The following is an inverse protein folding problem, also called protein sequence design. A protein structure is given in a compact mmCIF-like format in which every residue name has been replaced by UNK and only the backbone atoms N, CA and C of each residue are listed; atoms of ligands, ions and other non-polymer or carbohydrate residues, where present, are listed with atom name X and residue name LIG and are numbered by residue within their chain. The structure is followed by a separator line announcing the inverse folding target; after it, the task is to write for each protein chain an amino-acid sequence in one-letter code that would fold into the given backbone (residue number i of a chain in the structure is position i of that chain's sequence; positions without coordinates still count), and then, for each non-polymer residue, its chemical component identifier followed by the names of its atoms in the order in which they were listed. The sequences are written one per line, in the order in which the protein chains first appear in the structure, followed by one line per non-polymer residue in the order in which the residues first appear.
data_IF_129280515545
#
_entry.id   IF_129280515545
#
_cell.length_a   1.000
_cell.length_b   1.000
_cell.length_c   1.000
_cell.angle_alpha   90.00
_cell.angle_beta   90.00
_cell.angle_gamma   90.00
#
_symmetry.space_group_name_H-M   'P 1'
#
loop_
_entity.id
_entity.type
_entity.pdbx_description
1 polymer ?
#
# COMPACT_ATOMS: atom_id res chain seq x y z
N UNK A 1 7.72 -28.74 17.01
CA UNK A 1 8.81 -28.23 17.57
C UNK A 1 8.70 -26.93 18.36
N UNK A 2 8.75 -27.07 19.62
CA UNK A 2 8.84 -25.73 20.06
C UNK A 2 10.06 -24.45 19.94
N UNK A 3 9.52 -23.39 19.52
CA UNK A 3 9.89 -22.10 18.93
C UNK A 3 9.84 -21.16 20.03
N UNK A 4 11.24 -20.51 20.37
CA UNK A 4 10.88 -19.35 21.59
C UNK A 4 11.45 -17.92 20.89
N UNK A 5 10.14 -17.23 21.34
CA UNK A 5 10.01 -15.46 20.30
C UNK A 5 10.67 -14.92 21.59
N UNK A 6 11.61 -13.56 21.49
CA UNK A 6 11.92 -12.65 22.13
C UNK A 6 10.54 -11.65 21.95
N UNK A 7 9.66 -11.25 22.83
CA UNK A 7 9.20 -10.24 22.57
C UNK A 7 9.40 -9.11 23.74
N UNK A 8 9.55 -7.87 22.67
CA UNK A 8 9.88 -6.68 23.31
C UNK A 8 8.33 -6.03 23.53
N UNK A 9 8.06 -4.91 24.34
CA UNK A 9 7.17 -4.14 24.64
C UNK A 9 7.18 -2.69 24.98
N UNK A 10 6.65 -1.73 24.23
CA UNK A 10 7.03 -0.36 24.41
C UNK A 10 6.98 0.31 25.71
N UNK A 11 7.23 -0.59 27.34
CA UNK A 11 7.55 0.14 27.98
C UNK A 11 8.90 -0.67 28.80
N UNK A 12 9.58 -1.26 27.66
CA UNK A 12 11.24 -2.05 27.47
C UNK A 12 11.46 -3.06 28.12
N UNK A 13 10.26 -3.65 28.90
CA UNK A 13 10.17 -5.17 29.25
C UNK A 13 10.08 -6.02 28.07
N UNK A 14 10.83 -6.90 27.79
CA UNK A 14 10.98 -8.37 26.85
C UNK A 14 10.05 -9.81 27.71
N UNK A 15 10.02 -10.48 27.00
CA UNK A 15 9.18 -11.71 27.88
C UNK A 15 9.46 -13.03 26.48
N UNK A 16 10.07 -13.86 26.93
CA UNK A 16 10.76 -15.24 26.29
C UNK A 16 8.98 -15.85 26.12
N UNK A 17 8.92 -15.74 25.24
CA UNK A 17 7.35 -16.43 24.88
C UNK A 17 7.83 -18.03 23.93
N UNK A 18 7.48 -18.87 24.95
CA UNK A 18 7.52 -20.37 23.58
C UNK A 18 6.11 -20.77 22.99
N UNK A 19 6.43 -21.36 22.06
CA UNK A 19 4.81 -21.57 21.02
C UNK A 19 5.76 -22.80 20.21
N UNK A 20 4.37 -23.31 19.98
CA UNK A 20 4.75 -24.62 18.84
C UNK A 20 5.06 -23.92 17.59
N UNK A 21 5.90 -24.43 16.62
CA UNK A 21 6.39 -24.32 15.43
C UNK A 21 5.25 -24.44 14.35
N UNK A 22 4.07 -25.52 14.45
CA UNK A 22 2.83 -25.77 13.69
C UNK A 22 1.65 -24.11 14.06
N UNK A 23 2.29 -23.61 15.43
CA UNK A 23 1.09 -22.56 15.82
C UNK A 23 1.19 -21.14 14.91
N UNK A 24 -0.18 -20.32 14.72
CA UNK A 24 0.46 -18.99 13.79
C UNK A 24 0.43 -17.61 15.32
N UNK A 25 0.52 -16.99 14.14
CA UNK A 25 0.69 -15.64 15.08
C UNK A 25 -0.65 -15.44 16.38
N UNK A 26 -1.72 -16.04 15.96
CA UNK A 26 -2.47 -15.78 17.25
C UNK A 26 -2.15 -16.32 18.39
N UNK A 27 -1.40 -18.16 18.35
CA UNK A 27 -1.14 -18.26 19.55
C UNK A 27 -0.18 -17.79 20.45
N UNK A 28 1.02 -16.55 19.40
CA UNK A 28 1.97 -16.29 19.89
C UNK A 28 1.16 -14.83 20.52
N UNK A 29 0.60 -14.34 20.22
CA UNK A 29 -0.62 -13.34 20.68
C UNK A 29 -1.33 -13.26 21.84
N UNK A 30 -1.82 -14.36 21.98
CA UNK A 30 -2.60 -14.90 23.18
C UNK A 30 -1.40 -15.75 24.58
N UNK A 31 -0.29 -15.81 23.98
CA UNK A 31 0.93 -16.27 24.68
C UNK A 31 1.33 -15.17 25.64
N UNK A 32 1.54 -13.79 24.70
CA UNK A 32 2.07 -12.29 25.22
C UNK A 32 1.06 -12.20 26.07
N UNK A 33 -0.23 -12.47 25.93
CA UNK A 33 -1.37 -11.51 26.49
C UNK A 33 -1.40 -11.75 28.13
N UNK A 34 -0.92 -12.70 28.41
CA UNK A 34 -0.66 -13.59 29.48
C UNK A 34 0.42 -12.44 30.06
N UNK A 35 1.04 -11.91 30.05
CA UNK A 35 2.34 -11.26 30.38
C UNK A 35 2.07 -9.46 30.28
N UNK A 36 1.21 -9.79 29.20
CA UNK A 36 0.44 -7.68 29.17
C UNK A 36 -0.76 -7.76 29.07
N UNK A 37 -1.23 -6.75 29.67
CA UNK A 37 -2.60 -6.53 30.57
C UNK A 37 -3.27 -5.77 29.26
N UNK A 38 -4.10 -6.15 28.62
CA UNK A 38 -4.65 -5.58 27.19
C UNK A 38 -6.46 -5.42 27.60
N UNK A 39 -6.35 -3.81 28.17
CA UNK A 39 -7.75 -2.97 27.98
C UNK A 39 -8.98 -4.01 26.98
N UNK A 40 -10.52 -3.73 27.81
CA UNK A 40 -11.26 -3.97 26.94
C UNK A 40 -10.97 -2.52 25.47
N UNK A 41 -11.99 -3.05 25.01
CA UNK A 41 -11.93 -2.41 23.70
C UNK A 41 -10.46 -1.90 22.90
N UNK A 42 -9.04 -2.72 23.88
CA UNK A 42 -7.80 -2.30 23.07
C UNK A 42 -7.34 -4.32 22.48
N UNK A 43 -6.12 -3.68 21.34
CA UNK A 43 -5.93 -4.85 20.77
C UNK A 43 -4.26 -5.46 21.06
N UNK A 44 -3.83 -6.57 21.35
CA UNK A 44 -2.54 -6.70 21.66
C UNK A 44 -1.67 -6.51 19.72
N UNK A 45 -0.79 -5.67 19.91
CA UNK A 45 -0.20 -5.64 18.13
C UNK A 45 1.27 -6.35 18.10
N UNK A 46 1.47 -7.24 17.14
CA UNK A 46 2.72 -7.49 17.49
C UNK A 46 3.39 -7.53 15.88
N UNK A 47 4.68 -6.89 16.35
CA UNK A 47 5.57 -6.15 14.75
C UNK A 47 6.64 -7.27 14.85
N UNK A 48 7.32 -7.48 13.54
CA UNK A 48 8.37 -8.28 13.20
C UNK A 48 9.30 -7.41 12.22
N UNK A 49 10.19 -6.78 12.70
CA UNK A 49 10.73 -5.39 12.17
C UNK A 49 9.64 -4.44 11.91
N UNK A 50 9.21 -3.55 10.54
CA UNK A 50 8.07 -2.83 10.45
C UNK A 50 6.85 -3.31 10.11
N UNK A 51 7.09 -4.28 10.06
CA UNK A 51 5.46 -5.24 9.75
C UNK A 51 4.32 -5.46 11.03
N UNK A 52 3.15 -4.82 10.77
CA UNK A 52 2.27 -5.72 11.71
C UNK A 52 2.28 -7.12 11.66
N UNK A 53 2.45 -7.85 12.41
CA UNK A 53 2.15 -9.70 12.03
C UNK A 53 0.29 -10.24 12.36
N UNK A 54 -0.47 -10.38 11.33
CA UNK A 54 -1.99 -11.00 10.93
C UNK A 54 -1.59 -12.14 11.75
N UNK A 55 -3.13 -12.68 12.51
CA UNK A 55 -3.07 -13.78 13.13
C UNK A 55 -3.21 -15.29 12.49
N UNK A 56 -3.52 -15.02 11.47
CA UNK A 56 -3.35 -16.12 10.41
C UNK A 56 -1.78 -16.45 9.88
N UNK A 57 -1.35 -15.52 9.75
CA UNK A 57 0.50 -15.95 9.15
C UNK A 57 1.18 -17.24 10.40
N UNK A 58 1.36 -17.73 9.75
CA UNK A 58 2.37 -19.12 10.50
C UNK A 58 3.69 -18.97 10.84
N UNK A 59 3.86 -19.09 12.30
CA UNK A 59 4.87 -18.47 12.80
C UNK A 59 6.23 -19.05 12.18
N UNK A 60 6.08 -20.38 11.42
CA UNK A 60 7.41 -20.37 10.28
C UNK A 60 7.91 -19.46 9.16
N UNK A 61 7.25 -18.76 9.07
CA UNK A 61 7.59 -17.25 8.32
C UNK A 61 8.40 -16.28 8.88
N UNK A 62 8.50 -16.73 10.66
CA UNK A 62 8.93 -15.72 11.20
C UNK A 62 10.85 -16.36 11.53
N UNK A 63 11.74 -15.05 11.85
CA UNK A 63 12.66 -15.73 12.19
C UNK A 63 13.04 -15.63 14.36
N UNK A 64 12.86 -16.89 14.54
CA UNK A 64 12.86 -16.53 15.89
C UNK A 64 13.76 -15.88 16.45
N UNK A 65 15.19 -15.92 15.98
CA UNK A 65 16.11 -14.84 16.42
C UNK A 65 15.87 -13.43 16.39
N UNK A 66 14.99 -13.07 15.46
CA UNK A 66 14.69 -11.61 15.47
C UNK A 66 13.27 -11.43 16.14
N UNK A 67 13.67 -9.81 17.00
CA UNK A 67 12.85 -9.67 18.16
C UNK A 67 11.23 -9.24 17.49
N UNK A 68 10.35 -9.49 18.23
CA UNK A 68 8.93 -9.09 18.14
C UNK A 68 8.67 -8.45 19.08
N UNK A 69 8.02 -7.17 18.44
CA UNK A 69 7.40 -5.83 19.60
C UNK A 69 6.10 -5.81 19.60
N UNK A 70 5.80 -5.83 21.00
CA UNK A 70 3.69 -5.44 21.34
C UNK A 70 3.86 -4.66 21.79
N UNK A 71 2.77 -4.00 20.92
CA UNK A 71 2.37 -2.34 21.45
C UNK A 71 0.69 -2.65 21.63
N UNK A 72 0.37 -2.36 22.85
CA UNK A 72 -1.46 -2.36 22.97
C UNK A 72 -2.19 -1.01 22.30
N UNK A 73 -3.31 -0.98 21.54
CA UNK A 73 -3.80 0.03 20.92
C UNK A 73 -5.11 -0.36 20.73
N UNK A 74 -5.73 1.08 21.04
CA UNK A 74 -6.99 1.00 20.87
C UNK A 74 -7.48 1.27 19.22
N UNK A 75 -8.01 0.02 18.57
CA UNK A 75 -7.90 0.11 17.11
C UNK A 75 -9.70 -0.97 16.65
N UNK A 76 -10.13 -0.97 15.53
CA UNK A 76 -10.56 -1.93 15.01
C UNK A 76 -9.91 -3.04 14.38
N UNK A 77 -10.83 -4.11 14.45
CA UNK A 77 -10.42 -5.47 13.46
C UNK A 77 -10.05 -5.14 12.15
N UNK A 78 -10.78 -4.23 11.27
CA UNK A 78 -9.95 -4.15 9.94
C UNK A 78 -9.58 -2.83 9.58
N UNK A 79 -8.57 -1.86 10.80
CA UNK A 79 -7.63 -1.01 10.85
C UNK A 79 -6.64 -2.05 10.77
N UNK A 80 -6.63 -3.04 11.54
CA UNK A 80 -5.33 -3.85 12.25
C UNK A 80 -4.90 -4.68 11.09
N UNK A 81 -6.22 -5.18 10.41
CA UNK A 81 -6.21 -6.00 9.18
C UNK A 81 -5.16 -5.03 7.79
N UNK A 82 -5.72 -3.89 8.07
CA UNK A 82 -5.53 -3.10 6.55
C UNK A 82 -3.84 -2.96 7.10
N UNK A 83 -3.25 -2.25 8.43
CA UNK A 83 -1.98 -2.63 8.45
C UNK A 83 -1.36 -3.68 8.74
N UNK A 84 -1.58 -4.72 8.70
CA UNK A 84 -0.92 -5.77 8.26
C UNK A 84 -0.94 -6.66 6.80
N UNK A 85 -1.88 -6.26 6.36
CA UNK A 85 -2.06 -6.32 4.88
C UNK A 85 -0.91 -6.62 3.80
N UNK A 86 0.30 -5.73 4.21
CA UNK A 86 2.10 -6.20 3.95
C UNK A 86 2.48 -7.27 4.09
N UNK A 87 2.04 -7.86 4.84
CA UNK A 87 2.40 -9.37 5.40
C UNK A 87 2.01 -10.29 4.95
N UNK A 88 0.84 -10.01 3.66
CA UNK A 88 -0.15 -11.12 3.46
C UNK A 88 0.94 -11.83 2.25
N UNK A 89 0.43 -13.36 2.82
CA UNK A 89 1.46 -14.25 2.53
C UNK A 89 1.23 -14.53 0.65
N UNK A 90 0.10 -14.40 0.19
CA UNK A 90 -0.25 -14.00 -1.25
C UNK A 90 0.42 -13.52 -1.88
N UNK A 91 1.04 -11.81 -1.43
CA UNK A 91 1.74 -11.17 -2.54
C UNK A 91 3.03 -11.75 -2.33
N UNK A 92 3.75 -12.56 -1.23
CA UNK A 92 5.14 -12.81 -1.66
C UNK A 92 5.02 -14.51 -2.16
N UNK A 93 4.09 -14.85 -2.49
CA UNK A 93 3.97 -16.07 -3.87
C UNK A 93 3.87 -15.53 -5.13
N UNK A 94 2.92 -14.44 -5.39
CA UNK A 94 2.89 -14.03 -6.26
C UNK A 94 4.33 -12.84 -7.63
N UNK A 95 4.56 -12.55 -5.69
CA UNK A 95 6.82 -12.06 -6.22
C UNK A 95 7.40 -13.38 -6.81
N UNK A 96 7.41 -14.16 -5.96
CA UNK A 96 7.92 -15.44 -6.10
C UNK A 96 7.50 -16.26 -7.79
N UNK A 97 6.34 -16.41 -7.85
CA UNK A 97 5.68 -16.50 -9.13
C UNK A 97 5.64 -15.45 -10.45
N UNK A 98 6.35 -14.23 -10.16
CA UNK A 98 6.19 -13.42 -11.56
C UNK A 98 7.00 -13.25 -12.33
N UNK A 99 6.66 -13.59 -14.06
CA UNK A 99 7.08 -13.84 -15.32
C UNK A 99 8.39 -12.82 -15.06
N UNK A 100 9.47 -13.17 -16.00
CA UNK A 100 10.25 -11.78 -16.51
C UNK A 100 9.62 -11.46 -17.11
N UNK A 101 9.65 -10.08 -17.67
CA UNK A 101 9.10 -8.93 -18.51
C UNK A 101 10.20 -9.40 -20.33
N UNK A 102 9.72 -9.44 -21.46
CA UNK A 102 10.11 -9.81 -22.78
C UNK A 102 10.97 -8.53 -22.92
N UNK A 103 11.38 -7.69 -22.41
CA UNK A 103 12.47 -6.15 -22.19
C UNK A 103 13.36 -6.46 -21.47
N UNK A 104 13.60 -7.96 -20.39
CA UNK A 104 14.32 -8.70 -20.05
C UNK A 104 14.55 -9.33 -18.32
N UNK A 105 14.88 -10.27 -18.16
CA UNK A 105 14.91 -11.06 -17.01
C UNK A 105 14.70 -10.30 -15.87
N UNK A 106 15.50 -9.30 -15.60
CA UNK A 106 16.09 -8.30 -14.74
C UNK A 106 14.71 -7.78 -14.38
N UNK A 107 13.48 -7.79 -15.29
CA UNK A 107 12.76 -7.12 -15.08
C UNK A 107 11.39 -8.25 -14.63
N UNK A 108 10.57 -8.09 -13.55
CA UNK A 108 9.49 -8.36 -13.11
C UNK A 108 8.22 -8.22 -12.98
N UNK A 109 7.64 -8.87 -13.89
CA UNK A 109 5.78 -8.41 -14.21
C UNK A 109 4.99 -9.40 -12.96
N UNK A 110 3.93 -8.79 -12.16
CA UNK A 110 2.81 -9.02 -11.63
C UNK A 110 1.70 -8.46 -12.28
N UNK A 111 0.98 -9.15 -12.53
CA UNK A 111 -0.24 -8.54 -13.43
C UNK A 111 -1.38 -8.82 -12.40
N UNK A 112 -2.61 -8.15 -12.23
CA UNK A 112 -3.52 -8.65 -11.73
C UNK A 112 -3.59 -9.19 -9.86
N UNK A 113 -3.03 -8.08 -9.38
CA UNK A 113 -2.83 -8.21 -7.82
C UNK A 113 -4.10 -8.20 -7.23
N UNK A 114 -4.81 -8.90 -6.60
CA UNK A 114 -5.89 -9.07 -5.53
C UNK A 114 -5.89 -7.51 -5.01
N UNK A 115 -7.11 -7.33 -5.33
CA UNK A 115 -7.94 -6.31 -4.68
C UNK A 115 -7.62 -6.06 -2.85
N UNK A 116 -7.31 -4.71 -2.46
CA UNK A 116 -7.48 -5.06 -0.54
C UNK A 116 -8.46 -5.89 -0.22
N UNK A 117 -10.01 -5.51 -0.39
CA UNK A 117 -10.56 -6.14 -0.13
C UNK A 117 -10.72 -7.65 -0.20
N UNK A 118 -10.24 -8.01 -1.30
CA UNK A 118 -10.12 -9.73 -1.11
C UNK A 118 -8.59 -10.17 -0.39
N UNK A 119 -7.81 -9.50 -0.36
CA UNK A 119 -6.77 -9.47 0.76
C UNK A 119 -7.60 -9.99 1.93
N UNK A 120 -8.11 -8.50 2.39
CA UNK A 120 -8.62 -8.49 4.24
C UNK A 120 -9.54 -9.99 4.13
N UNK A 121 -10.27 -10.18 3.22
CA UNK A 121 -11.39 -11.44 3.35
C UNK A 121 -10.56 -12.67 3.21
N UNK A 122 -9.52 -13.05 2.58
CA UNK A 122 -8.91 -14.29 3.05
C UNK A 122 -7.77 -13.83 4.04
N UNK A 123 -7.60 -12.74 4.73
CA UNK A 123 -6.83 -12.59 5.49
C UNK A 123 -7.58 -12.88 7.21
N UNK A 124 -8.56 -12.50 6.87
CA UNK A 124 -9.84 -12.74 7.89
C UNK A 124 -11.12 -13.79 8.24
N UNK A 125 -10.93 -14.36 7.01
CA UNK A 125 -12.19 -15.72 6.69
C UNK A 125 -13.35 -15.53 6.54
N UNK A 126 -13.95 -13.92 6.20
CA UNK A 126 -14.97 -13.66 6.04
C UNK A 126 -14.64 -11.79 5.84
N UNK A 127 -15.48 -11.23 4.44
CA UNK A 127 -15.69 -10.29 3.54
C UNK A 127 -15.71 -9.02 4.89
N UNK A 128 -14.41 -8.08 4.48
CA UNK A 128 -14.68 -7.19 6.31
C UNK A 128 -15.81 -6.19 5.33
N UNK A 129 -16.41 -5.08 5.94
CA UNK A 129 -17.10 -3.68 5.89
C UNK A 129 -16.31 -2.87 5.82
N UNK A 130 -16.26 -2.31 4.93
CA UNK A 130 -14.76 -1.13 4.80
C UNK A 130 -16.34 0.16 4.19
N UNK A 131 -16.53 1.09 5.37
CA UNK A 131 -16.97 2.34 5.12
C UNK A 131 -16.68 2.91 3.45
N UNK A 132 -17.65 2.89 2.51
CA UNK A 132 -17.23 3.91 1.40
C UNK A 132 -16.61 3.06 0.58
N UNK A 133 -15.59 1.91 0.55
CA UNK A 133 -14.56 0.94 0.13
C UNK A 133 -15.82 -0.34 -0.19
N UNK A 134 -16.05 -0.29 -2.11
CA UNK A 134 -16.61 -1.88 -2.05
C UNK A 134 -16.21 -2.03 -3.03
N UNK A 135 -16.64 -3.53 -3.11
CA UNK A 135 -16.61 -4.31 -4.62
C UNK A 135 -17.81 -4.17 -5.46
N UNK A 136 -17.39 -3.29 -7.00
CA UNK A 136 -17.73 -3.12 -8.10
C UNK A 136 -18.63 -3.84 -9.03
N UNK A 137 -18.79 -3.40 -10.36
CA UNK A 137 -18.67 -4.72 -11.30
C UNK A 137 -17.86 -4.57 -11.73
N UNK A 138 -16.62 -3.91 -11.84
CA UNK A 138 -15.69 -3.61 -12.74
C UNK A 138 -14.07 -3.70 -12.11
N UNK A 139 -14.00 -3.46 -10.94
CA UNK A 139 -13.58 -3.43 -9.43
C UNK A 139 -13.95 -2.97 -8.03
N UNK A 140 -13.11 -1.81 -7.64
CA UNK A 140 -13.62 -1.29 -6.70
C UNK A 140 -13.57 -0.04 -6.95
N UNK A 141 -14.89 0.15 -6.06
CA UNK A 141 -15.45 1.70 -5.61
C UNK A 141 -15.69 2.16 -4.26
N UNK A 142 -15.16 3.45 -4.61
CA UNK A 142 -14.65 4.37 -3.81
C UNK A 142 -15.39 5.42 -3.31
N UNK A 143 -16.58 5.99 -2.34
CA UNK A 143 -16.99 6.94 -2.54
C UNK A 143 -16.56 8.14 -1.10
N UNK A 144 -15.45 8.06 -0.72
CA UNK A 144 -14.72 8.77 0.37
C UNK A 144 -13.76 9.51 0.38
N UNK A 145 -13.89 10.33 0.96
CA UNK A 145 -12.97 11.72 0.86
C UNK A 145 -11.66 11.40 1.80
N UNK A 146 -11.71 10.61 2.53
CA UNK A 146 -10.63 10.18 3.73
C UNK A 146 -9.16 8.78 3.02
N UNK A 147 -9.66 9.09 1.62
CA UNK A 147 -9.10 7.89 0.98
C UNK A 147 -8.51 6.35 0.96
N UNK A 148 -8.34 5.60 0.35
CA UNK A 148 -8.35 3.83 0.88
C UNK A 148 -7.09 3.40 0.63
N UNK A 149 -6.46 2.65 1.57
CA UNK A 149 -5.52 1.82 0.80
C UNK A 149 -5.92 0.75 -0.33
N UNK A 150 -4.80 0.78 -1.65
CA UNK A 150 -5.45 0.07 -2.37
C UNK A 150 -4.03 -1.13 -3.16
N UNK A 151 -3.34 -0.78 -2.43
CA UNK A 151 -1.66 -1.33 -1.88
C UNK A 151 -0.98 -1.33 -0.97
N UNK A 152 -1.05 -2.29 0.05
CA UNK A 152 -0.10 -1.89 1.29
C UNK A 152 1.83 -1.78 0.87
N UNK A 153 2.35 -1.30 1.44
CA UNK A 153 3.88 -1.76 0.99
C UNK A 153 3.82 -2.77 1.36
N UNK A 154 4.56 -3.65 -0.07
CA UNK A 154 5.02 -5.05 -0.18
C UNK A 154 6.26 -5.11 -0.14
N UNK A 155 7.26 -6.51 1.22
CA UNK A 155 8.79 -6.93 1.02
C UNK A 155 9.24 -7.12 -0.09
N UNK A 156 9.60 -6.62 -0.93
CA UNK A 156 10.54 -7.53 -1.66
C UNK A 156 11.25 -8.07 -1.58
N UNK A 157 11.81 -8.21 -0.76
CA UNK A 157 13.03 -9.24 0.06
C UNK A 157 12.88 -10.93 -0.53
N UNK A 158 11.57 -11.31 -0.73
CA UNK A 158 11.78 -12.79 -1.52
C UNK A 158 12.35 -12.81 -2.85
N UNK A 159 12.24 -11.28 -3.77
CA UNK A 159 12.45 -11.21 -5.20
C UNK A 159 14.24 -10.91 -5.17
N UNK A 160 14.16 -9.47 -4.28
CA UNK A 160 15.71 -9.50 -4.18
C UNK A 160 16.81 -10.43 -3.57
N UNK A 161 16.20 -11.52 -2.40
CA UNK A 161 17.27 -12.52 -2.27
C UNK A 161 17.06 -13.47 -3.20
N UNK A 162 16.32 -13.91 -4.20
CA UNK A 162 16.48 -14.93 -5.49
C UNK A 162 17.55 -14.26 -6.50
N UNK A 163 17.68 -13.33 -6.49
CA UNK A 163 18.04 -12.08 -7.64
C UNK A 163 19.24 -12.06 -6.84
N UNK A 164 19.76 -12.40 -5.78
CA UNK A 164 21.06 -11.78 -5.43
C UNK A 164 21.22 -10.50 -5.33
N UNK A 165 19.96 -9.63 -5.28
CA UNK A 165 20.18 -8.28 -5.16
C UNK A 165 20.22 -7.42 -3.94
N UNK A 166 20.64 -6.58 -2.97
CA UNK A 166 20.06 -5.64 -1.96
C UNK A 166 19.10 -5.12 -1.94
N UNK A 167 18.50 -4.48 -3.67
CA UNK A 167 17.66 -3.67 -4.04
C UNK A 167 16.89 -3.87 -4.97
N UNK A 168 15.72 -3.08 -5.42
CA UNK A 168 15.40 -2.79 -7.08
C UNK A 168 16.13 -1.54 -7.07
N UNK A 169 15.95 -1.02 -8.53
CA UNK A 169 16.47 -0.03 -8.98
C UNK A 169 15.08 1.31 -9.44
N UNK A 170 14.18 0.50 -9.51
CA UNK A 170 12.63 0.73 -9.87
C UNK A 170 11.54 0.22 -9.64
N UNK A 171 10.30 0.16 -9.78
CA UNK A 171 9.28 -0.01 -9.50
C UNK A 171 8.37 0.66 -10.00
N UNK A 172 7.59 0.03 -11.30
CA UNK A 172 6.79 1.08 -12.02
C UNK A 172 5.38 0.33 -11.49
N UNK A 173 3.96 1.23 -10.55
CA UNK A 173 3.07 0.88 -10.25
C UNK A 173 1.79 1.06 -11.41
N UNK A 174 0.89 0.44 -11.96
CA UNK A 174 0.19 0.39 -12.69
C UNK A 174 -1.22 0.19 -12.54
N UNK A 175 -1.79 1.57 -12.45
CA UNK A 175 -3.23 1.66 -11.67
C UNK A 175 -4.65 1.83 -12.69
N UNK A 176 -5.63 0.98 -13.26
CA UNK A 176 -6.70 1.76 -13.79
C UNK A 176 -7.99 2.39 -12.91
N UNK A 177 -7.93 3.44 -13.29
CA UNK A 177 -9.46 4.04 -12.66
C UNK A 177 -9.97 4.97 -13.83
N UNK A 178 -10.82 5.67 -12.84
CA UNK A 178 -11.88 6.82 -13.91
C UNK A 178 -13.00 7.36 -12.73
N UNK A 179 -13.55 8.54 -13.06
CA UNK A 179 -14.83 8.79 -12.11
C UNK A 179 -15.60 9.65 -12.99
N UNK A 180 -16.65 10.16 -13.10
CA UNK A 180 -17.30 11.10 -12.88
C UNK A 180 -16.86 12.57 -12.21
N UNK A 181 -16.55 12.61 -11.11
CA UNK A 181 -16.13 13.89 -10.65
C UNK A 181 -15.28 14.81 -11.41
N UNK A 182 -16.59 16.25 -11.60
CA UNK A 182 -16.16 16.53 -12.78
C UNK A 182 -15.42 18.01 -11.97
N UNK A 183 -13.93 18.31 -12.30
CA UNK A 183 -13.63 19.56 -12.08
C UNK A 183 -13.33 19.66 -9.99
N UNK A 184 -13.04 17.83 -9.50
CA UNK A 184 -12.73 17.13 -8.25
C UNK A 184 -11.93 16.46 -8.88
N UNK A 185 -10.55 16.54 -8.11
CA UNK A 185 -9.55 15.90 -8.32
C UNK A 185 -9.41 14.32 -8.11
N UNK A 186 -9.58 13.51 -8.49
CA UNK A 186 -9.54 12.08 -8.12
C UNK A 186 -8.05 11.65 -8.50
N UNK A 187 -7.14 10.64 -7.81
CA UNK A 187 -6.02 10.32 -8.24
C UNK A 187 -5.54 9.19 -7.17
N UNK A 188 -4.56 8.94 -7.02
CA UNK A 188 -3.27 7.87 -6.74
C UNK A 188 -2.87 8.99 -5.55
N UNK A 189 -2.57 8.41 -4.51
CA UNK A 189 -1.39 8.89 -3.67
C UNK A 189 -0.40 7.52 -3.52
N UNK A 190 0.58 7.96 -3.94
CA UNK A 190 1.83 7.11 -3.69
C UNK A 190 2.61 7.33 -2.05
N UNK A 191 2.97 6.36 -1.55
CA UNK A 191 3.56 6.57 -0.10
C UNK A 191 5.10 5.95 0.26
N UNK A 192 5.62 6.55 1.17
CA UNK A 192 7.01 5.77 1.16
C UNK A 192 6.95 4.83 2.11
N UNK A 193 7.38 3.62 2.46
CA UNK A 193 7.75 2.34 3.33
C UNK A 193 7.63 3.03 4.57
N UNK A 194 7.35 2.37 5.41
CA UNK A 194 7.49 2.53 6.59
C UNK A 194 8.95 2.71 7.13
N UNK A 195 9.39 2.02 6.89
CA UNK A 195 11.10 1.42 7.21
C UNK A 195 11.77 2.61 6.67
N UNK A 196 11.39 3.26 5.93
CA UNK A 196 12.48 4.39 5.37
C UNK A 196 12.56 5.49 6.44
N UNK A 197 11.87 5.45 7.54
CA UNK A 197 11.70 6.00 8.23
C UNK A 197 13.08 6.40 9.36
N UNK A 198 13.74 7.68 9.30
CA UNK A 198 14.99 7.82 9.61
C UNK A 198 15.09 8.73 11.20
N UNK A 199 13.42 9.51 10.62
CA UNK A 199 13.52 10.58 12.12
C UNK A 199 12.06 9.61 13.02
N UNK A 200 12.03 9.07 14.09
CA UNK A 200 11.20 8.45 14.47
C UNK A 200 10.78 9.91 15.60
N UNK A 201 10.08 10.57 15.37
CA UNK A 201 9.66 11.52 16.34
C UNK A 201 9.23 10.93 17.99
N UNK A 202 10.00 11.23 18.86
CA UNK A 202 10.18 10.95 20.16
C UNK A 202 8.77 10.71 20.93
N UNK A 203 7.41 11.71 19.85
CA UNK A 203 6.43 12.02 20.71
C UNK A 203 4.82 10.77 20.65
N UNK A 204 5.25 9.56 19.66
CA UNK A 204 4.84 8.80 19.42
C UNK A 204 5.31 7.91 18.59
N UNK A 205 4.38 6.36 18.57
CA UNK A 205 4.38 5.98 17.42
C UNK A 205 3.38 6.53 16.71
N UNK A 206 3.67 7.05 15.32
CA UNK A 206 2.87 7.49 13.92
C UNK A 206 1.45 6.49 14.24
N UNK A 207 0.15 6.84 14.82
CA UNK A 207 -0.92 6.12 13.90
C UNK A 207 -0.94 6.68 12.77
N UNK A 208 -1.27 6.26 11.64
CA UNK A 208 -1.41 6.46 10.56
C UNK A 208 -2.48 6.86 10.61
N UNK A 209 -2.62 8.57 10.57
CA UNK A 209 -3.37 9.45 11.15
C UNK A 209 -3.57 10.23 9.44
N UNK A 210 -4.37 9.88 8.09
CA UNK A 210 -4.81 10.76 7.22
C UNK A 210 -5.70 12.18 8.21
N UNK A 211 -4.68 13.49 7.68
CA UNK A 211 -5.69 14.57 8.53
C UNK A 211 -6.41 15.71 7.84
N UNK A 212 -6.35 15.29 6.02
CA UNK A 212 -7.34 15.79 5.37
C UNK A 212 -7.21 17.18 4.70
N UNK A 213 -6.06 17.95 5.16
CA UNK A 213 -5.39 18.93 4.47
C UNK A 213 -4.33 18.37 3.63
N UNK A 214 -4.39 19.36 2.90
CA UNK A 214 -3.74 18.74 1.89
C UNK A 214 -1.88 18.32 1.74
N UNK A 215 -1.17 17.53 0.78
CA UNK A 215 0.10 16.90 1.24
C UNK A 215 0.77 18.32 0.85
N UNK A 216 0.98 19.21 0.93
CA UNK A 216 1.74 20.16 0.49
C UNK A 216 3.38 19.90 1.49
N UNK A 217 2.51 19.49 2.10
CA UNK A 217 3.86 19.72 3.71
C UNK A 217 4.39 18.34 4.13
N UNK A 218 3.68 17.19 3.11
CA UNK A 218 3.80 15.85 3.21
C UNK A 218 5.28 15.83 2.60
N UNK A 219 6.39 15.29 2.84
CA UNK A 219 7.44 14.94 2.16
C UNK A 219 7.83 13.22 1.55
N UNK A 220 6.76 12.66 2.28
CA UNK A 220 6.70 11.04 2.80
C UNK A 220 5.75 10.51 1.28
N UNK A 221 4.98 11.68 0.68
CA UNK A 221 4.23 11.08 -0.10
C UNK A 221 3.57 11.90 -1.03
N UNK A 222 3.20 11.31 -2.31
CA UNK A 222 2.63 12.46 -3.75
C UNK A 222 1.19 12.02 -4.05
N UNK A 223 0.30 12.67 -4.19
CA UNK A 223 -0.75 12.84 -5.03
C UNK A 223 -0.66 13.17 -6.05
N UNK A 224 -0.60 12.02 -6.72
CA UNK A 224 -1.21 12.30 -8.33
C UNK A 224 -3.09 12.59 -8.62
N UNK A 225 -3.28 13.62 -8.93
CA UNK A 225 -4.69 14.30 -9.17
C UNK A 225 -4.83 14.63 -10.78
N UNK A 226 -6.30 14.16 -11.24
CA UNK A 226 -6.27 13.99 -12.56
C UNK A 226 -7.76 14.68 -12.61
N UNK A 227 -8.50 15.14 -13.39
CA UNK A 227 -9.74 16.10 -13.78
C UNK A 227 -10.59 15.47 -14.90
N UNK A 228 -10.58 14.36 -15.03
CA UNK A 228 -11.80 13.17 -16.35
C UNK A 228 -12.58 14.39 -16.57
N UNK A 229 -12.78 14.51 -17.94
CA UNK A 229 -14.15 15.68 -18.56
C UNK A 229 -13.53 17.04 -18.55
N UNK A 230 -12.68 17.49 -18.01
CA UNK A 230 -11.89 18.90 -17.68
C UNK A 230 -11.76 19.35 -18.86
N UNK A 231 -12.20 20.50 -19.21
CA UNK A 231 -11.04 21.01 -20.73
C UNK A 231 -9.74 20.86 -20.43
N UNK A 232 -8.57 20.16 -21.21
CA UNK A 232 -7.45 20.02 -21.48
C UNK A 232 -6.70 19.12 -20.43
N UNK A 233 -7.54 18.55 -19.44
CA UNK A 233 -7.47 17.44 -18.77
C UNK A 233 -6.32 18.05 -17.56
N UNK A 234 -6.62 18.41 -16.73
CA UNK A 234 -5.64 19.19 -15.92
C UNK A 234 -5.52 18.38 -14.86
N UNK A 235 -4.22 17.94 -14.91
CA UNK A 235 -3.42 17.19 -13.36
C UNK A 235 -2.32 17.39 -12.75
N UNK A 236 -2.09 17.18 -11.45
CA UNK A 236 -1.46 17.89 -11.07
C UNK A 236 -0.73 17.00 -10.03
N UNK A 237 0.93 16.82 -9.57
CA UNK A 237 1.24 16.33 -8.48
C UNK A 237 1.37 16.69 -7.61
N UNK A 238 0.71 16.62 -6.19
CA UNK A 238 1.20 17.62 -4.76
C UNK A 238 2.22 15.94 -3.72
N UNK A 239 2.53 17.38 -3.13
CA UNK A 239 3.91 16.86 -2.31
C UNK A 239 5.29 17.01 -2.98
N UNK A 240 6.15 16.84 -2.36
CA UNK A 240 7.59 17.26 -2.35
C UNK A 240 8.23 16.89 -4.12
N UNK A 241 8.34 18.06 -4.50
CA UNK A 241 8.86 17.57 -5.74
C UNK A 241 7.80 17.63 -7.16
N UNK A 242 6.60 17.80 -6.76
CA UNK A 242 5.38 17.91 -7.45
C UNK A 242 5.22 19.07 -8.32
N UNK A 243 4.34 19.50 -8.81
CA UNK A 243 4.19 20.22 -9.54
C UNK A 243 2.31 20.39 -9.68
N UNK A 244 1.52 21.96 -9.87
CA UNK A 244 0.57 22.64 -9.53
C UNK A 244 -0.37 21.89 -10.90
N UNK A 245 -1.57 22.40 -11.71
CA UNK A 245 -2.44 22.07 -12.61
C UNK A 245 -1.73 22.47 -13.66
N UNK A 246 -1.02 21.31 -14.73
CA UNK A 246 -0.84 21.38 -16.02
C UNK A 246 -1.85 20.82 -16.99
N UNK A 247 -1.83 21.33 -17.83
CA UNK A 247 -2.59 20.62 -18.99
C UNK A 247 -2.21 19.51 -19.92
N UNK A 248 -2.99 18.34 -20.13
CA UNK A 248 -2.40 17.34 -20.84
C UNK A 248 -2.17 17.22 -22.27
N UNK A 249 -2.86 17.95 -22.30
CA UNK A 249 -3.60 18.47 -24.04
C UNK A 249 -4.00 17.78 -25.24
N UNK A 250 -4.74 17.02 -23.82
CA UNK A 250 -6.47 16.38 -24.56
C UNK A 250 -6.89 16.00 -23.16
N UNK A 251 -8.52 15.93 -23.61
CA UNK A 251 -9.41 16.43 -22.50
C UNK A 251 -10.02 14.66 -22.41
N UNK A 252 -9.43 13.70 -21.28
CA UNK A 252 -9.44 12.66 -20.76
C UNK A 252 -11.42 12.28 -20.80
N UNK A 253 -11.66 11.29 -21.01
CA UNK A 253 -13.42 11.32 -21.18
C UNK A 253 -13.78 10.62 -19.83
N UNK A 254 -14.77 11.54 -18.92
CA UNK A 254 -15.37 10.67 -17.64
C UNK A 254 -15.33 9.26 -17.79
N UNK A 255 -15.89 8.55 -16.39
CA UNK A 255 -16.66 7.28 -16.53
C UNK A 255 -17.53 6.73 -17.33
N UNK A 256 -18.82 8.60 -17.43
CA UNK A 256 -19.71 7.48 -18.12
C UNK A 256 -19.43 7.65 -19.35
N UNK A 257 -19.25 8.85 -20.25
CA UNK A 257 -18.78 9.30 -21.46
C UNK A 257 -17.73 8.31 -22.10
N UNK A 258 -16.99 7.41 -21.27
CA UNK A 258 -15.59 6.56 -21.78
C UNK A 258 -16.37 5.44 -21.81
N UNK A 259 -17.85 5.00 -21.59
CA UNK A 259 -18.40 3.93 -21.37
C UNK A 259 -17.82 2.87 -20.80
N UNK A 260 -17.75 3.35 -19.29
CA UNK A 260 -17.36 2.48 -18.13
C UNK A 260 -15.85 2.19 -17.98
N UNK A 261 -15.07 2.87 -19.26
CA UNK A 261 -13.54 2.70 -19.27
C UNK A 261 -12.50 3.31 -18.45
N UNK A 262 -11.52 2.65 -18.43
CA UNK A 262 -10.56 3.24 -17.45
C UNK A 262 -9.13 3.79 -18.14
N UNK A 263 -8.82 4.48 -17.50
CA UNK A 263 -7.85 5.26 -18.15
C UNK A 263 -6.20 4.85 -17.07
N UNK A 264 -5.38 4.56 -17.60
CA UNK A 264 -4.15 3.63 -16.86
C UNK A 264 -2.99 4.52 -16.78
N UNK A 265 -2.48 4.77 -15.58
CA UNK A 265 -1.80 5.17 -14.56
C UNK A 265 -0.93 4.06 -14.37
N UNK A 266 0.85 4.74 -14.80
CA UNK A 266 1.81 4.26 -14.52
C UNK A 266 2.96 5.21 -13.69
N UNK A 267 3.03 4.85 -12.33
CA UNK A 267 3.64 5.87 -11.78
C UNK A 267 5.32 4.78 -11.78
N UNK A 268 6.18 5.44 -12.35
CA UNK A 268 7.45 4.87 -11.95
C UNK A 268 8.03 5.27 -10.63
N UNK A 269 8.66 4.62 -9.88
CA UNK A 269 8.95 5.60 -8.62
C UNK A 269 10.56 4.42 -8.39
N UNK A 270 11.54 5.67 -8.87
CA UNK A 270 13.11 4.60 -8.27
C UNK A 270 14.12 5.40 -7.43
N UNK A 271 14.48 4.51 -7.17
CA UNK A 271 15.92 4.63 -5.59
C UNK A 271 16.31 5.65 -5.42
N UNK A 272 16.90 6.64 -6.79
CA UNK A 272 17.19 7.79 -6.51
C UNK A 272 16.62 9.05 -6.81
N UNK A 273 15.27 8.56 -6.65
CA UNK A 273 14.01 9.79 -6.42
C UNK A 273 13.62 10.34 -7.79
N UNK A 274 14.24 9.54 -8.61
CA UNK A 274 13.82 10.43 -10.57
C UNK A 274 12.38 9.20 -10.59
N UNK A 275 11.22 10.00 -10.54
CA UNK A 275 9.63 9.39 -10.76
C UNK A 275 9.34 9.85 -12.15
N UNK A 276 8.85 8.78 -12.22
CA UNK A 276 7.94 9.19 -13.73
C UNK A 276 6.41 8.45 -13.93
N UNK A 277 5.71 9.25 -14.49
CA UNK A 277 4.01 9.32 -14.48
C UNK A 277 3.79 9.22 -16.15
N UNK A 278 3.26 7.88 -16.34
CA UNK A 278 2.48 8.20 -17.64
C UNK A 278 1.14 7.72 -17.73
N UNK A 279 0.05 8.44 -17.96
CA UNK A 279 -1.12 8.31 -17.84
C UNK A 279 -1.59 7.98 -19.77
N UNK A 280 -2.33 6.65 -19.66
CA UNK A 280 -3.02 6.74 -21.39
C UNK A 280 -4.18 6.65 -20.75
N UNK A 281 -4.61 7.44 -21.67
CA UNK A 281 -6.59 7.23 -21.44
C UNK A 281 -7.04 6.25 -22.09
N UNK A 282 -8.82 6.19 -21.97
CA UNK A 282 -9.55 5.57 -22.63
C UNK A 282 -9.78 5.26 -24.05
N UNK A 283 -9.01 6.33 -24.72
CA UNK A 283 -9.07 6.68 -26.29
C UNK A 283 -8.00 6.52 -26.82
N UNK A 284 -6.36 6.56 -25.79
CA UNK A 284 -5.51 5.97 -26.69
C UNK A 284 -4.39 7.08 -26.54
N UNK A 285 -4.84 8.03 -25.79
CA UNK A 285 -3.97 10.09 -25.63
C UNK A 285 -2.97 9.38 -24.80
N UNK A 286 -1.64 9.69 -24.81
CA UNK A 286 -0.47 9.66 -23.76
C UNK A 286 0.03 10.80 -23.21
N UNK A 287 -0.22 10.77 -21.54
CA UNK A 287 0.14 12.40 -20.89
C UNK A 287 1.75 11.40 -19.87
N UNK A 288 2.76 12.08 -20.06
CA UNK A 288 4.21 12.11 -19.15
C UNK A 288 4.85 12.83 -18.75
N UNK A 289 5.04 13.08 -17.58
CA UNK A 289 5.69 13.81 -16.41
C UNK A 289 7.11 13.45 -15.67
N UNK A 290 7.99 13.75 -15.75
CA UNK A 290 9.20 13.27 -14.71
C UNK A 290 9.02 14.37 -13.34
N UNK A 291 8.72 14.15 -12.42
CA UNK A 291 9.18 14.75 -10.83
C UNK A 291 10.51 13.89 -10.06
N UNK A 292 10.83 14.65 -8.97
CA UNK A 292 11.74 14.27 -7.81
C UNK A 292 11.62 14.18 -6.80
N UNK A 293 11.28 12.85 -6.02
CA UNK A 293 10.82 12.85 -4.49
C UNK A 293 11.47 11.05 -4.18
N UNK A 294 12.23 10.59 -3.07
CA UNK A 294 12.32 9.45 -3.02
C UNK A 294 11.59 9.14 -2.21
N UNK A 295 10.53 8.38 -2.67
CA UNK A 295 9.80 7.60 -2.40
C UNK A 295 9.78 6.14 -2.01
N UNK A 296 11.18 5.12 -2.72
CA UNK A 296 11.22 4.17 -2.57
C UNK A 296 12.83 3.77 -1.84
N UNK A 297 13.86 2.79 -1.22
CA UNK A 297 14.95 2.38 -1.11
C UNK A 297 14.96 1.28 -2.07
N UNK A 298 14.20 0.57 -2.59
CA UNK A 298 14.37 -0.34 -3.23
C UNK A 298 14.66 -2.01 -2.61
N UNK A 299 13.79 -1.74 -1.18
CA UNK A 299 13.81 -3.09 -0.53
C UNK A 299 12.20 -2.92 -0.27
N UNK A 300 11.55 -1.86 -0.22
CA UNK A 300 10.45 -2.31 0.10
C UNK A 300 9.32 -1.73 -1.55
N UNK A 301 7.95 -1.96 -1.70
CA UNK A 301 7.61 -1.44 -2.96
C UNK A 301 6.41 -0.26 -2.30
N UNK A 302 6.10 1.20 -2.59
CA UNK A 302 5.76 1.53 -1.90
C UNK A 302 3.79 1.71 -1.77
N UNK A 303 3.36 1.75 -0.64
CA UNK A 303 1.76 1.79 -0.41
C UNK A 303 1.25 2.93 -1.56
N UNK A 304 -0.19 2.38 -2.18
CA UNK A 304 -0.72 3.45 -3.11
C UNK A 304 -1.87 3.21 -2.45
N UNK A 305 -2.60 4.55 -2.33
CA UNK A 305 -3.87 4.70 -1.63
C UNK A 305 -4.87 5.75 -3.14
N UNK A 306 -6.39 5.19 -2.82
CA UNK A 306 -6.83 6.08 -3.68
C UNK A 306 -7.23 7.14 -2.77
N UNK A 307 -7.68 8.25 -3.88
CA UNK A 307 -7.64 9.80 -3.36
C UNK A 307 -9.09 10.37 -4.29
N UNK A 308 -10.00 10.74 -3.59
CA UNK A 308 -11.26 12.08 -4.10
C UNK A 308 -11.10 13.51 -3.20
N UNK A 309 -10.66 14.28 -3.96
CA UNK A 309 -10.68 15.61 -3.80
C UNK A 309 -12.37 16.16 -4.08
N UNK A 310 -12.69 15.77 -2.59
CA UNK A 310 -14.20 16.49 -2.15
C UNK A 310 -15.15 16.47 -3.70
N UNK A 311 -15.71 15.65 -4.16
CA UNK A 311 -16.25 15.56 -5.05
C UNK A 311 -17.92 14.53 -5.54
N UNK A 312 -18.25 14.14 -4.28
CA UNK A 312 -19.16 13.34 -4.05
C UNK A 312 -19.07 11.86 -4.64
N UNK A 313 -18.76 12.09 -5.99
CA UNK A 313 -18.75 10.89 -6.98
C UNK A 313 -18.03 9.87 -6.68
N UNK A 314 -18.35 8.50 -6.95
CA UNK A 314 -17.28 7.24 -6.58
C UNK A 314 -15.98 7.44 -7.84
N UNK A 315 -15.27 7.19 -7.22
CA UNK A 315 -13.98 6.68 -7.97
C UNK A 315 -14.29 5.25 -7.73
N UNK A 316 -13.42 4.74 -9.80
CA UNK A 316 -13.66 3.39 -9.88
C UNK A 316 -12.46 2.88 -10.30
N UNK A 317 -11.90 1.89 -9.61
CA UNK A 317 -10.67 1.49 -10.08
C UNK A 317 -10.57 0.04 -10.18
N UNK A 318 -10.13 -0.21 -10.91
CA UNK A 318 -9.61 -1.58 -12.15
C UNK A 318 -8.40 -2.42 -12.01
N UNK A 319 -7.93 -2.97 -12.19
CA UNK A 319 -6.46 -4.05 -12.42
C UNK A 319 -5.34 -2.84 -11.84
N UNK A 320 -4.90 -3.47 -10.56
CA UNK A 320 -3.30 -2.56 -10.31
C UNK A 320 -2.48 -4.26 -10.99
N UNK A 321 -1.29 -3.52 -11.36
CA UNK A 321 -0.37 -4.47 -11.48
C UNK A 321 1.33 -3.55 -11.13
N UNK A 322 2.30 -4.65 -10.98
CA UNK A 322 3.62 -3.79 -10.58
C UNK A 322 4.63 -4.63 -11.98
N UNK A 323 5.89 -3.66 -11.95
CA UNK A 323 6.76 -3.98 -13.26
C UNK A 323 8.39 -3.80 -12.28
N UNK A 324 8.95 -4.59 -11.68
CA UNK A 324 10.21 -4.68 -10.60
C UNK A 324 11.51 -4.33 -11.69
N UNK A 325 12.32 -3.77 -11.65
CA UNK A 325 13.47 -3.48 -12.16
C UNK A 325 14.75 -4.17 -11.02
N UNK A 326 15.26 -5.01 -11.30
CA UNK A 326 16.19 -5.66 -9.83
C UNK A 326 17.56 -5.28 -10.25
#
# INVERSE_FOLDING_TARGET
MALTFSVASVTGKTYDVMVKGEDRVKELREEVERYIEVPEACYLKLFHGAEVLHDALPLTALYPTEQVFAVVARETKVELLLQAAGSYEGYKELLKMAPSSPEGDHIKVVKGLPSILAVLEDMAGQKPEIEHLRAGEHGLEMSSKDGHLLLPSINSGVLLRESRKEQFSKVVVSVQLNSDAYNKGLGLVVEEPPSMQSDTDPSGLPSYVYNGFGLSESKKSNAIKFHPAMHGGLLRIEGAGGFPNCNMGYTPQNWTESEKKFHTFEVTLAVDGRNHLKVTSTQGEVFQVDWRNTLTDGKFLPAVYAWLDLGGEALYLGDISLEIHL
#
